data_IF_557354612044
#
_entry.id   IF_557354612044
#
_cell.length_a   1.000
_cell.length_b   1.000
_cell.length_c   1.000
_cell.angle_alpha   90.00
_cell.angle_beta   90.00
_cell.angle_gamma   90.00
#
_symmetry.space_group_name_H-M   'P 1'
#
loop_
_entity.id
_entity.type
_entity.pdbx_description
1 polymer ?
#
# COMPACT_ATOMS: atom_id res chain seq x y z
N UNK A 1 -29.82 -0.30 -0.26
CA UNK A 1 -28.74 -0.45 0.63
C UNK A 1 -27.45 -0.76 -0.31
N UNK A 2 -26.52 -0.62 -0.21
CA UNK A 2 -25.49 -1.01 -1.46
C UNK A 2 -24.76 -2.71 -0.65
N UNK A 3 -24.15 -3.27 -1.62
CA UNK A 3 -23.25 -4.46 -0.57
C UNK A 3 -22.04 -4.26 -0.55
N UNK A 4 -21.21 -4.88 0.51
CA UNK A 4 -19.45 -4.70 0.88
C UNK A 4 -19.16 -5.31 0.11
N UNK A 5 -18.02 -4.62 -0.79
CA UNK A 5 -17.07 -5.58 -1.53
C UNK A 5 -16.11 -5.78 -0.95
N UNK A 6 -15.91 -7.42 -0.89
CA UNK A 6 -15.41 -8.40 -0.57
C UNK A 6 -13.71 -8.39 -1.04
N UNK A 7 -12.49 -8.67 -0.56
CA UNK A 7 -11.40 -8.64 -1.98
C UNK A 7 -10.87 -9.22 -0.83
N UNK A 8 -9.90 -10.44 -1.54
CA UNK A 8 -8.89 -11.89 -0.86
C UNK A 8 -8.48 -11.12 -0.27
N UNK A 9 -7.71 -11.69 1.04
CA UNK A 9 -6.54 -11.13 2.29
C UNK A 9 -5.41 -11.96 1.01
N UNK A 10 -3.77 -11.05 1.32
CA UNK A 10 -2.55 -11.78 1.35
C UNK A 10 -2.24 -13.41 2.23
N UNK A 11 -1.82 -14.02 1.78
CA UNK A 11 -1.17 -15.48 2.45
C UNK A 11 -0.82 -15.07 3.68
N UNK A 12 -0.28 -13.93 4.32
CA UNK A 12 0.17 -13.21 5.23
C UNK A 12 -1.38 -12.88 6.29
N UNK A 13 -1.69 -12.05 5.61
CA UNK A 13 -2.97 -11.39 6.15
C UNK A 13 -4.12 -12.71 6.83
N UNK A 14 -4.18 -13.96 6.03
CA UNK A 14 -4.97 -15.09 6.20
C UNK A 14 -4.27 -15.95 7.52
N UNK A 15 -3.07 -15.85 7.49
CA UNK A 15 -2.35 -16.60 8.28
C UNK A 15 -2.85 -15.86 10.06
N UNK A 16 -2.36 -14.50 10.28
CA UNK A 16 -2.52 -14.02 11.13
C UNK A 16 -4.34 -13.68 11.43
N UNK A 17 -4.97 -13.43 10.84
CA UNK A 17 -6.72 -13.43 11.14
C UNK A 17 -7.32 -14.71 10.24
N UNK A 18 -7.19 -15.58 9.66
CA UNK A 18 -7.79 -16.86 9.71
C UNK A 18 -9.13 -16.49 8.73
N UNK A 19 -8.80 -15.10 8.17
CA UNK A 19 -9.92 -14.83 6.87
C UNK A 19 -9.59 -14.91 5.68
N UNK A 20 -10.67 -15.11 4.69
CA UNK A 20 -10.18 -15.59 3.40
C UNK A 20 -10.17 -13.84 2.39
N UNK A 21 -11.49 -13.16 2.97
CA UNK A 21 -11.40 -12.13 1.98
C UNK A 21 -12.23 -11.30 3.02
N UNK A 22 -12.05 -10.08 2.95
CA UNK A 22 -12.54 -8.77 4.12
C UNK A 22 -12.96 -7.61 3.16
N UNK A 23 -13.62 -6.59 3.08
CA UNK A 23 -14.65 -5.36 2.80
C UNK A 23 -13.46 -4.60 2.79
N UNK A 24 -13.48 -3.97 1.38
CA UNK A 24 -12.04 -2.75 1.21
C UNK A 24 -13.05 -1.93 1.60
N UNK A 25 -11.83 -0.55 2.07
CA UNK A 25 -12.08 1.07 2.52
C UNK A 25 -11.03 1.88 1.65
N UNK A 26 -11.26 2.53 1.31
CA UNK A 26 -10.38 3.86 1.16
C UNK A 26 -8.99 3.75 2.35
N UNK A 27 -8.32 3.40 1.88
CA UNK A 27 -6.43 3.67 2.23
C UNK A 27 -6.33 2.21 2.78
N UNK A 28 -6.97 0.90 2.72
CA UNK A 28 -5.99 -0.38 1.93
C UNK A 28 -5.24 -0.28 1.11
N UNK A 29 -4.00 -0.92 1.40
CA UNK A 29 -2.92 -0.91 0.09
C UNK A 29 -3.28 -2.65 -0.58
N UNK A 30 -3.57 -2.42 -2.14
CA UNK A 30 -4.00 -3.71 -2.92
C UNK A 30 -3.03 -3.98 -3.51
N UNK A 31 -2.46 -5.21 -3.97
CA UNK A 31 -2.10 -5.37 -5.18
C UNK A 31 -3.32 -6.24 -6.58
N UNK A 32 -2.74 -5.56 -7.76
CA UNK A 32 -3.49 -6.30 -8.94
C UNK A 32 -3.24 -7.93 -8.87
N UNK A 33 -3.79 -8.64 -8.96
CA UNK A 33 -3.50 -10.41 -9.13
C UNK A 33 -3.67 -11.23 -11.06
N UNK A 34 -5.12 -9.84 -11.33
CA UNK A 34 -5.59 -10.57 -12.47
C UNK A 34 -6.05 -9.42 -13.65
N UNK A 35 -5.71 -8.95 -14.15
CA UNK A 35 -6.12 -8.74 -15.85
C UNK A 35 -4.85 -7.85 -16.50
N UNK A 36 -5.33 -6.77 -17.73
CA UNK A 36 -4.06 -5.90 -17.81
C UNK A 36 -3.55 -5.20 -16.80
N UNK A 37 -3.72 -4.71 -15.76
CA UNK A 37 -2.32 -3.92 -14.48
C UNK A 37 -2.25 -4.94 -13.68
N UNK A 38 -1.49 -6.39 -14.04
CA UNK A 38 -1.59 -7.49 -13.10
C UNK A 38 0.10 -7.07 -12.90
N UNK A 39 0.11 -7.23 -11.10
CA UNK A 39 1.58 -6.94 -10.41
C UNK A 39 1.50 -4.92 -9.89
N UNK A 40 0.72 -4.49 -10.68
CA UNK A 40 0.24 -3.20 -9.96
C UNK A 40 -0.12 -2.87 -8.68
N UNK A 41 0.49 -2.10 -7.81
CA UNK A 41 -0.19 -1.76 -6.25
C UNK A 41 -0.08 -0.73 -5.99
N UNK A 42 -1.14 -0.01 -4.93
CA UNK A 42 -1.32 1.00 -4.85
C UNK A 42 -2.36 0.94 -3.49
N UNK A 43 -2.34 2.28 -2.63
CA UNK A 43 -3.41 2.86 -1.81
C UNK A 43 -4.37 2.86 -2.58
N UNK A 44 -5.77 2.07 -1.64
CA UNK A 44 -7.18 2.62 -2.20
C UNK A 44 -7.95 3.61 -2.22
N UNK A 45 -7.78 5.08 -3.41
CA UNK A 45 -8.33 6.22 -3.85
C UNK A 45 -10.18 6.26 -3.27
N UNK A 46 -10.63 5.03 -3.74
CA UNK A 46 -12.01 4.76 -4.16
C UNK A 46 -12.75 3.93 -4.42
N UNK A 47 -13.36 3.64 -3.29
CA UNK A 47 -14.61 2.66 -3.06
C UNK A 47 -15.74 2.98 -3.94
N UNK A 48 -16.30 2.53 -5.36
CA UNK A 48 -17.46 3.06 -6.10
C UNK A 48 -18.29 1.41 -5.69
N UNK A 49 -19.55 2.31 -4.67
CA UNK A 49 -20.21 1.18 -4.35
C UNK A 49 -21.31 1.17 -5.34
N UNK A 50 -21.75 2.28 -6.17
CA UNK A 50 -22.60 2.11 -7.52
C UNK A 50 -22.26 0.84 -8.41
N UNK A 51 -21.05 1.67 -8.39
CA UNK A 51 -20.75 0.75 -10.12
C UNK A 51 -20.01 -0.92 -9.28
N UNK A 52 -19.46 -0.87 -8.44
CA UNK A 52 -18.74 -1.87 -7.57
C UNK A 52 -17.46 -2.05 -7.81
N UNK A 53 -17.00 -0.81 -8.53
CA UNK A 53 -15.31 -0.69 -8.65
C UNK A 53 -14.51 -0.25 -7.79
N UNK A 54 -13.41 -0.74 -7.72
CA UNK A 54 -12.31 -0.06 -6.64
C UNK A 54 -11.15 1.02 -7.76
N UNK A 55 -10.93 2.08 -7.44
CA UNK A 55 -9.95 3.16 -7.71
C UNK A 55 -8.70 2.97 -6.91
N UNK A 56 -7.81 2.59 -7.55
CA UNK A 56 -6.81 2.30 -6.95
C UNK A 56 -5.81 3.49 -7.27
N UNK A 57 -4.39 3.93 -6.63
CA UNK A 57 -3.75 5.33 -6.72
C UNK A 57 -2.77 4.72 -7.56
N UNK A 58 -2.54 5.28 -8.39
CA UNK A 58 -1.13 5.19 -9.57
C UNK A 58 -1.76 4.16 -10.69
N UNK A 59 -2.82 4.09 -11.04
CA UNK A 59 -4.16 2.85 -11.67
C UNK A 59 -4.46 3.75 -12.49
N UNK A 60 -3.99 4.43 -13.62
CA UNK A 60 -4.87 5.54 -14.46
C UNK A 60 -4.47 5.37 -15.98
N UNK A 61 -5.82 5.59 -16.85
CA UNK A 61 -6.16 5.67 -18.06
C UNK A 61 -5.95 7.15 -18.82
N UNK A 62 -5.15 7.22 -19.26
CA UNK A 62 -4.79 8.70 -19.76
C UNK A 62 -6.20 9.50 -21.12
N UNK A 63 -6.61 9.86 -20.64
CA UNK A 63 -7.52 10.33 -21.84
C UNK A 63 -7.45 11.08 -23.13
N UNK A 64 -8.16 10.93 -24.11
CA UNK A 64 -7.84 12.03 -25.46
C UNK A 64 -7.20 13.71 -24.68
N UNK A 65 -7.59 14.34 -23.63
CA UNK A 65 -7.40 15.72 -23.23
C UNK A 65 -6.34 15.57 -22.60
N UNK A 66 -5.66 14.64 -22.50
CA UNK A 66 -4.27 13.97 -21.43
C UNK A 66 -4.54 14.20 -20.09
N UNK A 67 -5.81 14.10 -19.49
CA UNK A 67 -6.26 14.23 -18.61
C UNK A 67 -5.96 12.51 -17.46
N UNK A 68 -5.71 12.41 -16.57
CA UNK A 68 -5.39 11.07 -16.11
C UNK A 68 -6.36 10.85 -15.63
N UNK A 69 -7.66 9.83 -15.78
CA UNK A 69 -9.02 8.92 -14.69
C UNK A 69 -8.30 7.77 -14.42
N UNK A 70 -8.68 7.64 -12.59
CA UNK A 70 -8.42 6.46 -12.28
C UNK A 70 -9.51 5.43 -12.79
N UNK A 71 -8.33 4.20 -13.04
CA UNK A 71 -9.09 2.97 -13.55
C UNK A 71 -9.62 2.22 -12.62
N UNK A 72 -11.42 1.79 -12.77
CA UNK A 72 -11.77 0.93 -11.87
C UNK A 72 -11.65 -0.15 -12.21
N UNK A 73 -11.52 -1.08 -10.88
CA UNK A 73 -10.53 -2.18 -11.09
C UNK A 73 -11.78 -2.96 -10.01
N UNK A 74 -11.96 -4.26 -10.79
CA UNK A 74 -13.33 -4.86 -9.95
C UNK A 74 -12.28 -5.53 -8.38
N UNK A 75 -13.16 -5.96 -7.48
CA UNK A 75 -12.51 -6.48 -6.50
C UNK A 75 -11.86 -8.18 -6.52
N UNK A 76 -12.50 -8.72 -7.56
CA UNK A 76 -12.09 -10.09 -7.55
C UNK A 76 -10.66 -10.08 -8.58
N UNK A 77 -10.17 -9.14 -9.16
CA UNK A 77 -8.91 -8.86 -9.25
C UNK A 77 -7.65 -8.03 -8.01
N UNK A 78 -8.31 -8.07 -6.99
CA UNK A 78 -7.58 -7.37 -5.95
C UNK A 78 -6.93 -8.38 -4.99
N UNK A 79 -6.16 -8.06 -4.36
CA UNK A 79 -5.61 -9.12 -3.70
C UNK A 79 -5.01 -7.70 -2.40
N UNK A 80 -5.81 -7.23 -0.80
CA UNK A 80 -5.12 -6.60 0.23
C UNK A 80 -3.46 -7.11 0.54
N UNK A 81 -2.71 -6.69 0.87
CA UNK A 81 -1.50 -6.77 1.08
C UNK A 81 -1.53 -6.28 2.99
N UNK A 82 -2.18 -4.96 2.90
CA UNK A 82 -2.32 -4.18 4.36
C UNK A 82 -3.68 -3.50 4.22
N UNK A 83 -4.21 -4.25 5.04
CA UNK A 83 -5.12 -3.45 6.27
C UNK A 83 -5.44 -1.96 7.04
N UNK A 84 -5.66 -1.30 6.58
CA UNK A 84 -6.39 0.07 7.24
C UNK A 84 -7.39 -0.64 8.02
N UNK A 85 -6.46 -0.39 10.05
CA UNK A 85 -7.30 -0.78 11.21
C UNK A 85 -7.66 0.91 11.77
N UNK A 86 -7.71 1.70 10.97
CA UNK A 86 -7.95 3.19 12.08
C UNK A 86 -9.10 3.12 12.54
N UNK A 87 -10.18 2.75 12.24
CA UNK A 87 -11.83 2.47 12.77
C UNK A 87 -12.04 1.38 13.79
N UNK A 88 -12.17 1.45 14.55
CA UNK A 88 -12.52 0.42 15.77
C UNK A 88 -13.18 -0.70 15.81
N UNK A 89 -14.68 -0.26 14.62
CA UNK A 89 -15.70 -1.12 14.25
C UNK A 89 -14.79 -1.83 13.22
N UNK A 90 -14.01 -1.38 12.44
CA UNK A 90 -13.43 -2.29 11.39
C UNK A 90 -12.55 -3.66 12.05
N UNK A 91 -11.57 -3.00 13.20
CA UNK A 91 -10.91 -3.69 13.70
C UNK A 91 -12.13 -4.71 14.93
N UNK A 92 -12.69 -4.28 15.28
CA UNK A 92 -14.41 -5.14 15.78
C UNK A 92 -14.66 -6.55 15.17
N UNK A 93 -15.11 -6.04 13.90
CA UNK A 93 -15.23 -7.14 12.67
C UNK A 93 -14.33 -8.16 12.43
N UNK A 94 -13.07 -7.70 12.43
CA UNK A 94 -11.93 -8.22 11.82
C UNK A 94 -11.76 -9.46 12.81
N UNK A 95 -11.44 -8.83 14.24
CA UNK A 95 -11.54 -9.98 15.63
C UNK A 95 -12.53 -10.96 15.66
N UNK A 96 -14.08 -10.60 15.38
CA UNK A 96 -14.93 -11.04 15.58
C UNK A 96 -14.91 -12.52 14.31
N UNK A 97 -14.99 -12.38 13.14
CA UNK A 97 -14.43 -13.13 12.29
C UNK A 97 -13.27 -14.13 12.32
N UNK A 98 -12.44 -13.65 12.77
CA UNK A 98 -11.39 -14.47 13.31
C UNK A 98 -11.45 -16.10 14.80
N UNK A 99 -12.21 -15.37 15.55
CA UNK A 99 -12.44 -16.10 16.90
C UNK A 99 -13.40 -17.15 16.24
N UNK A 100 -14.62 -16.83 14.93
CA UNK A 100 -15.12 -17.88 14.51
C UNK A 100 -14.57 -19.40 14.31
N UNK A 101 -13.24 -19.13 13.84
CA UNK A 101 -12.14 -20.10 13.35
C UNK A 101 -11.07 -20.65 14.27
N UNK A 102 -11.50 -20.37 15.77
CA UNK A 102 -10.58 -21.11 16.31
C UNK A 102 -9.29 -20.81 16.11
N UNK A 103 -8.60 -19.54 15.52
CA UNK A 103 -7.62 -19.16 15.24
C UNK A 103 -6.78 -18.21 16.11
N UNK A 104 -6.25 -18.54 16.80
CA UNK A 104 -5.30 -17.62 17.99
C UNK A 104 -4.49 -16.52 17.51
N UNK A 105 -5.15 -15.54 17.47
CA UNK A 105 -4.82 -14.08 17.11
C UNK A 105 -3.45 -13.88 17.25
N UNK A 106 -2.41 -14.34 17.10
CA UNK A 106 -0.54 -14.05 17.90
C UNK A 106 -0.86 -12.57 17.57
N UNK A 107 -1.35 -12.03 18.53
CA UNK A 107 -0.97 -10.03 18.73
C UNK A 107 0.76 -10.16 18.72
N UNK A 108 0.96 -9.49 17.39
CA UNK A 108 2.93 -9.38 17.84
C UNK A 108 2.62 -8.05 18.15
N UNK A 109 3.69 -8.32 19.10
CA UNK A 109 4.12 -7.13 19.83
C UNK A 109 4.42 -5.55 19.18
N UNK A 110 4.19 -4.95 19.08
CA UNK A 110 4.56 -3.60 18.51
C UNK A 110 5.32 -2.73 18.55
N UNK A 111 6.35 -3.52 18.66
CA UNK A 111 7.59 -2.88 19.26
C UNK A 111 9.00 -2.66 18.39
N UNK A 112 8.87 -3.38 17.08
CA UNK A 112 9.78 -3.51 15.95
C UNK A 112 9.95 -2.40 14.44
N UNK A 113 8.82 -1.74 14.70
CA UNK A 113 8.77 -0.62 13.25
C UNK A 113 9.51 0.66 13.57
N UNK A 114 9.20 1.31 15.47
CA UNK A 114 9.82 2.35 16.18
C UNK A 114 11.62 2.12 15.55
N UNK A 115 12.26 0.84 15.80
CA UNK A 115 13.31 0.99 15.88
C UNK A 115 13.80 1.39 14.78
N UNK A 116 13.31 1.05 13.50
CA UNK A 116 13.88 0.29 12.05
C UNK A 116 13.90 1.54 11.60
N UNK A 117 13.20 2.82 11.75
CA UNK A 117 12.42 4.21 11.39
C UNK A 117 13.78 5.16 11.83
N UNK A 118 14.01 4.62 13.24
CA UNK A 118 15.30 5.69 13.68
C UNK A 118 16.63 5.09 13.01
N UNK A 119 16.89 4.10 13.08
CA UNK A 119 17.93 3.22 12.79
C UNK A 119 18.66 3.76 11.23
N UNK A 120 17.88 4.11 10.17
CA UNK A 120 17.35 4.44 8.89
C UNK A 120 17.68 5.46 8.63
N UNK A 121 17.43 6.73 9.45
CA UNK A 121 17.79 7.87 10.26
C UNK A 121 18.96 8.34 10.56
N UNK A 122 19.32 7.64 11.07
CA UNK A 122 20.84 7.82 11.78
C UNK A 122 21.97 7.39 10.95
N UNK A 123 22.17 6.11 10.10
CA UNK A 123 22.97 6.19 8.55
C UNK A 123 23.01 6.80 7.53
N UNK A 124 21.73 8.06 7.23
CA UNK A 124 22.03 8.53 6.06
C UNK A 124 22.63 10.20 6.39
N UNK A 125 23.01 10.31 7.14
CA UNK A 125 23.74 11.67 7.23
C UNK A 125 25.35 11.20 7.82
N UNK A 126 26.54 11.61 7.13
CA UNK A 126 27.20 12.44 6.59
C UNK A 126 27.76 12.26 5.31
N UNK A 127 27.29 11.89 3.80
CA UNK A 127 28.12 11.23 2.92
C UNK A 127 27.56 12.40 2.01
N UNK A 128 26.95 13.36 2.19
CA UNK A 128 26.42 14.36 1.14
C UNK A 128 27.82 15.78 1.19
N UNK A 129 28.53 15.82 2.24
CA UNK A 129 29.42 16.83 2.13
C UNK A 129 31.02 16.17 1.48
N UNK A 130 30.92 15.48 0.73
CA UNK A 130 32.23 15.05 0.37
C UNK A 130 32.21 14.87 -1.37
N UNK A 131 31.05 14.59 -1.60
CA UNK A 131 30.50 13.94 -3.48
C UNK A 131 30.55 15.56 -3.84
N UNK A 132 30.22 17.01 -3.21
CA UNK A 132 29.81 18.20 -3.99
C UNK A 132 30.98 18.88 -3.86
N UNK A 133 32.42 18.58 -2.81
CA UNK A 133 33.35 19.21 -2.85
C UNK A 133 34.40 18.74 -3.78
N UNK A 134 34.12 17.42 -4.74
CA UNK A 134 35.34 16.83 -5.53
C UNK A 134 34.76 17.48 -7.11
N UNK A 135 33.73 18.19 -7.82
CA UNK A 135 33.50 18.66 -8.52
C UNK A 135 33.69 20.08 -8.61
N UNK A 136 34.36 20.70 -7.84
CA UNK A 136 34.98 22.38 -7.76
C UNK A 136 36.30 22.15 -8.26
N UNK A 137 36.98 21.25 -7.86
CA UNK A 137 38.62 21.14 -8.38
C UNK A 137 38.93 20.92 -9.52
N UNK A 138 37.78 20.28 -10.20
CA UNK A 138 38.11 19.93 -11.56
C UNK A 138 37.92 21.04 -12.67
N UNK A 139 37.27 22.55 -12.10
CA UNK A 139 36.69 23.65 -13.06
C UNK A 139 37.19 24.52 -13.02
N UNK A 140 38.88 24.62 -12.52
CA UNK A 140 40.05 25.48 -12.36
C UNK A 140 41.03 25.41 -13.30
N UNK A 141 41.53 24.20 -13.65
CA UNK A 141 42.06 23.77 -14.34
C UNK A 141 42.52 23.93 -15.52
N UNK A 142 41.23 24.33 -16.23
CA UNK A 142 41.04 24.24 -17.68
C UNK A 142 40.78 25.80 -17.92
N UNK A 143 41.66 26.59 -17.66
CA UNK A 143 41.56 28.10 -17.82
C UNK A 143 42.86 28.75 -18.04
N UNK A 144 43.61 27.56 -18.28
CA UNK A 144 45.15 28.69 -18.13
C UNK A 144 45.39 27.71 -19.26
N UNK A 145 45.50 28.59 -20.14
CA UNK A 145 46.21 28.64 -22.06
C UNK A 145 45.18 29.00 -22.91
#
# INVERSE_FOLDING_TARGET
MYDKLNVALSKDLRKKYGIRSFPIVKGDVVKVVSGARKGEGGKVAEVDHHSGLVIVEGITIAKIDGKQKGFGISPEKLQITHLDLSRSERFQKIKELANIKHITIQEEPIQEEQQKTEETKQEIAPEEVEAKEAQDKQEVKENDQ
#
